data_IF_182419588147
#
_entry.id   IF_182419588147
#
_cell.length_a   1.000
_cell.length_b   1.000
_cell.length_c   1.000
_cell.angle_alpha   90.00
_cell.angle_beta   90.00
_cell.angle_gamma   90.00
#
_symmetry.space_group_name_H-M   'P 1'
#
loop_
_entity.id
_entity.type
_entity.pdbx_description
1 polymer ?
#
# COMPACT_ATOMS: atom_id res chain seq x y z
N UNK A 1 -31.94 -9.95 -0.63
CA UNK A 1 -30.88 -10.95 -0.46
C UNK A 1 -29.56 -10.08 -0.10
N UNK A 2 -29.07 -10.87 1.28
CA UNK A 2 -27.76 -10.56 1.57
C UNK A 2 -26.96 -11.05 0.58
N UNK A 3 -25.88 -10.70 -0.19
CA UNK A 3 -25.05 -11.32 -0.16
C UNK A 3 -24.06 -12.34 0.40
N UNK A 4 -23.86 -13.27 0.53
CA UNK A 4 -23.30 -13.95 1.35
C UNK A 4 -21.87 -13.22 1.63
N UNK A 5 -20.80 -12.80 2.07
CA UNK A 5 -19.15 -12.55 2.70
C UNK A 5 -18.62 -13.22 2.04
N UNK A 6 -18.00 -13.19 1.09
CA UNK A 6 -17.04 -14.46 0.32
C UNK A 6 -15.80 -14.40 1.29
N UNK A 7 -15.74 -14.96 2.02
CA UNK A 7 -14.29 -14.88 2.90
C UNK A 7 -13.06 -15.04 2.14
N UNK A 8 -12.06 -14.27 2.28
CA UNK A 8 -10.91 -14.18 1.75
C UNK A 8 -9.85 -14.26 2.81
N UNK A 9 -8.64 -14.51 2.43
CA UNK A 9 -7.32 -14.39 3.49
C UNK A 9 -6.30 -14.43 2.78
N UNK A 10 -5.33 -14.68 4.26
CA UNK A 10 -3.64 -15.12 3.66
C UNK A 10 -3.26 -16.31 4.08
N UNK A 11 -3.84 -17.60 4.55
CA UNK A 11 -4.19 -18.90 4.42
C UNK A 11 -3.74 -19.50 3.14
N UNK A 12 -3.54 -20.94 3.78
CA UNK A 12 -3.24 -22.19 2.60
C UNK A 12 -4.76 -22.05 1.73
N UNK A 13 -5.91 -21.73 2.57
CA UNK A 13 -7.49 -22.39 2.22
C UNK A 13 -7.73 -21.14 1.26
N UNK A 14 -7.74 -19.69 1.57
CA UNK A 14 -8.45 -18.49 1.24
C UNK A 14 -7.35 -18.16 0.77
N UNK A 15 -5.84 -17.84 1.01
CA UNK A 15 -5.02 -17.31 0.22
C UNK A 15 -5.22 -16.94 -0.67
N UNK A 16 -3.98 -16.08 -1.68
CA UNK A 16 -3.38 -15.33 -2.75
C UNK A 16 -3.92 -16.44 -3.84
N UNK A 17 -3.23 -17.84 -3.77
CA UNK A 17 -2.80 -18.86 -4.75
C UNK A 17 -4.51 -19.37 -4.77
N UNK A 18 -5.77 -18.85 -4.22
CA UNK A 18 -6.99 -19.30 -4.12
C UNK A 18 -7.53 -18.51 -4.80
N UNK A 19 -7.31 -17.15 -4.56
CA UNK A 19 -8.55 -16.06 -4.65
C UNK A 19 -9.25 -16.30 -5.86
N UNK A 20 -8.36 -16.36 -7.20
CA UNK A 20 -9.26 -16.69 -8.65
C UNK A 20 -9.99 -18.06 -8.37
N UNK A 21 -9.97 -18.98 -7.56
CA UNK A 21 -11.15 -19.93 -7.56
C UNK A 21 -12.11 -19.55 -6.28
N UNK A 22 -12.03 -18.72 -5.44
CA UNK A 22 -13.06 -18.48 -4.49
C UNK A 22 -14.67 -18.31 -5.05
N UNK A 23 -14.89 -17.38 -6.27
CA UNK A 23 -15.69 -16.78 -6.89
C UNK A 23 -15.59 -16.17 -8.15
N UNK A 24 -16.76 -16.38 -8.67
CA UNK A 24 -16.31 -15.93 -10.27
C UNK A 24 -15.78 -14.31 -10.14
N UNK A 25 -16.26 -13.40 -9.36
CA UNK A 25 -15.83 -12.21 -8.89
C UNK A 25 -14.36 -11.87 -9.07
N UNK A 26 -13.45 -12.94 -8.46
CA UNK A 26 -12.25 -12.83 -7.91
C UNK A 26 -11.71 -13.65 -9.34
N UNK A 27 -12.40 -14.22 -10.14
CA UNK A 27 -11.24 -14.88 -11.44
C UNK A 27 -10.39 -14.21 -11.82
N UNK A 28 -10.02 -12.48 -12.25
CA UNK A 28 -9.25 -11.91 -12.65
C UNK A 28 -7.99 -11.84 -11.89
N UNK A 29 -8.01 -12.63 -10.48
CA UNK A 29 -6.53 -12.89 -9.58
C UNK A 29 -5.63 -13.84 -10.24
N UNK A 30 -6.50 -14.46 -11.24
CA UNK A 30 -5.93 -15.68 -12.25
C UNK A 30 -5.74 -15.27 -13.52
N UNK A 31 -6.60 -14.62 -14.04
CA UNK A 31 -6.75 -14.54 -15.05
C UNK A 31 -6.19 -12.91 -15.69
N UNK A 32 -6.27 -12.07 -15.35
CA UNK A 32 -5.49 -10.79 -15.37
C UNK A 32 -4.28 -10.58 -15.84
N UNK A 33 -4.06 -10.06 -16.26
CA UNK A 33 -2.28 -9.43 -17.37
C UNK A 33 -1.78 -8.11 -17.07
N UNK A 34 -2.58 -7.86 -15.88
CA UNK A 34 -1.99 -6.43 -15.29
C UNK A 34 -1.77 -6.41 -14.05
N UNK A 35 -1.48 -7.07 -13.14
CA UNK A 35 -1.65 -7.55 -11.51
C UNK A 35 -0.67 -7.48 -10.90
N UNK A 36 -0.98 -6.33 -9.54
CA UNK A 36 0.03 -6.31 -8.42
C UNK A 36 -0.37 -7.36 -7.62
N UNK A 37 0.79 -7.19 -6.65
CA UNK A 37 2.50 -6.71 -6.39
C UNK A 37 3.38 -6.94 -8.06
N UNK A 38 3.94 -6.40 -8.43
CA UNK A 38 5.48 -6.94 -9.10
C UNK A 38 6.96 -6.80 -8.16
N UNK A 39 8.12 -7.40 -8.94
CA UNK A 39 9.50 -7.22 -8.74
C UNK A 39 9.71 -6.21 -9.44
N UNK A 40 10.50 -4.94 -8.90
CA UNK A 40 10.84 -3.80 -9.97
C UNK A 40 12.27 -3.85 -10.23
N UNK A 41 12.58 -4.54 -11.20
CA UNK A 41 13.89 -4.62 -11.94
C UNK A 41 14.84 -3.38 -12.08
N UNK A 42 15.43 -2.48 -11.05
CA UNK A 42 16.14 -1.16 -11.99
C UNK A 42 16.54 -1.20 -13.36
N UNK A 43 17.10 -1.97 -13.44
CA UNK A 43 18.09 -2.45 -14.93
C UNK A 43 17.20 -2.33 -16.16
N UNK A 44 15.80 -2.74 -15.75
CA UNK A 44 14.51 -2.85 -16.83
C UNK A 44 13.45 -1.54 -17.01
N UNK A 45 14.25 -0.40 -15.90
CA UNK A 45 13.18 0.82 -15.93
C UNK A 45 13.60 1.78 -17.43
N UNK A 46 12.53 1.55 -18.01
CA UNK A 46 12.57 2.19 -19.45
C UNK A 46 12.47 3.75 -19.66
N UNK A 47 12.65 4.37 -18.65
CA UNK A 47 12.42 6.42 -18.70
C UNK A 47 13.12 6.64 -17.67
N UNK A 48 13.83 7.48 -17.62
CA UNK A 48 14.02 8.57 -16.52
C UNK A 48 12.56 9.98 -17.17
N UNK A 49 12.03 10.35 -16.28
CA UNK A 49 11.30 11.49 -16.48
C UNK A 49 11.68 12.72 -15.21
N UNK A 50 11.37 13.49 -15.13
CA UNK A 50 11.68 14.94 -14.08
C UNK A 50 10.02 14.51 -13.66
N UNK A 51 9.55 14.69 -12.20
CA UNK A 51 8.81 14.48 -10.98
C UNK A 51 8.55 16.23 -11.44
N UNK A 52 7.00 15.93 -11.87
CA UNK A 52 5.72 16.71 -12.03
C UNK A 52 4.94 16.90 -10.87
N UNK A 53 5.13 15.59 -9.69
CA UNK A 53 4.46 15.35 -8.66
C UNK A 53 4.28 16.04 -6.95
N UNK A 54 3.18 16.75 -6.55
CA UNK A 54 2.84 17.52 -6.10
C UNK A 54 2.20 17.11 -5.02
N UNK A 55 2.52 16.99 -3.44
CA UNK A 55 1.72 16.34 -2.37
C UNK A 55 1.64 17.58 -1.17
N UNK A 56 0.04 17.45 -1.27
CA UNK A 56 -0.94 17.93 -0.23
C UNK A 56 -1.28 17.24 0.87
N UNK A 57 -0.80 16.68 1.77
CA UNK A 57 -0.67 16.17 2.89
C UNK A 57 -0.40 17.48 3.78
N UNK A 58 -1.26 17.56 5.11
CA UNK A 58 -0.84 17.93 6.61
C UNK A 58 -1.32 17.52 7.67
N UNK A 59 -1.26 17.67 8.73
CA UNK A 59 -1.63 16.98 9.97
C UNK A 59 -2.84 17.61 9.92
N UNK A 60 -4.09 16.21 10.29
CA UNK A 60 -5.41 16.25 10.40
C UNK A 60 -5.69 15.21 11.34
N UNK A 61 -7.10 14.87 11.50
CA UNK A 61 -7.53 13.57 11.71
C UNK A 61 -8.18 12.22 11.22
N UNK A 62 -8.09 11.37 11.75
CA UNK A 62 -8.12 10.49 10.89
C UNK A 62 -9.17 9.10 11.84
N UNK A 63 -10.17 8.82 11.09
CA UNK A 63 -10.79 7.48 11.68
C UNK A 63 -10.10 6.14 10.89
N UNK A 64 -9.32 5.33 12.66
CA UNK A 64 -8.94 3.67 11.91
C UNK A 64 -9.87 3.21 12.34
N UNK A 65 -9.57 2.05 11.43
CA UNK A 65 -10.74 0.45 11.66
C UNK A 65 -10.15 -0.83 10.74
N UNK A 66 -10.17 -1.70 11.06
CA UNK A 66 -10.10 -3.19 10.31
C UNK A 66 -11.05 -3.26 9.71
N UNK A 67 -10.69 -3.40 8.51
CA UNK A 67 -11.39 -4.11 7.40
C UNK A 67 -10.69 -5.15 6.48
N UNK A 68 -11.59 -6.23 7.00
CA UNK A 68 -10.95 -7.81 6.45
C UNK A 68 -9.74 -8.09 7.15
N UNK A 69 -8.87 -8.25 6.44
CA UNK A 69 -7.87 -8.23 7.13
C UNK A 69 -6.48 -7.46 7.39
N UNK A 70 -6.90 -6.36 7.19
CA UNK A 70 -5.84 -4.95 7.19
C UNK A 70 -6.52 -4.09 8.14
N UNK A 71 -5.47 -2.98 8.80
CA UNK A 71 -5.99 -1.84 9.50
C UNK A 71 -5.65 -1.10 8.55
N UNK A 72 -7.18 -0.01 8.40
CA UNK A 72 -7.22 1.07 7.09
C UNK A 72 -7.69 2.61 7.99
N UNK A 73 -6.60 3.59 7.90
CA UNK A 73 -6.59 4.96 8.02
C UNK A 73 -7.64 5.69 7.45
N UNK A 74 -8.60 6.38 7.29
CA UNK A 74 -9.31 7.16 6.75
C UNK A 74 -9.45 8.68 7.13
N UNK A 75 -8.98 9.70 5.95
CA UNK A 75 -8.87 11.04 6.55
C UNK A 75 -10.48 11.91 6.54
N UNK A 76 -10.25 12.19 7.71
CA UNK A 76 -11.13 13.65 7.95
C UNK A 76 -11.31 14.63 6.88
N UNK A 77 -10.52 15.25 6.37
CA UNK A 77 -10.37 16.44 5.86
C UNK A 77 -10.19 15.69 4.07
N UNK A 78 -10.69 16.05 2.61
CA UNK A 78 -10.86 15.74 1.64
C UNK A 78 -10.53 16.34 1.16
N UNK A 79 -9.29 16.91 1.50
CA UNK A 79 -8.43 18.03 0.44
C UNK A 79 -6.88 17.94 0.75
N UNK A 80 -6.84 16.25 1.67
CA UNK A 80 -5.80 15.75 1.53
C UNK A 80 -5.48 14.58 0.36
N UNK A 81 -4.04 14.74 -0.48
CA UNK A 81 -4.21 13.30 -1.25
C UNK A 81 -2.76 14.71 -2.46
N UNK A 82 -2.89 14.01 -3.61
CA UNK A 82 -1.87 14.53 -4.61
C UNK A 82 -1.74 15.24 -5.60
N UNK A 83 -0.99 15.17 -6.15
CA UNK A 83 -1.14 15.96 -8.34
C UNK A 83 -0.34 15.29 -8.72
N UNK A 84 -0.59 14.34 -10.03
CA UNK A 84 0.41 13.52 -11.00
C UNK A 84 -0.13 14.14 -12.30
N UNK A 85 0.68 14.04 -12.82
CA UNK A 85 0.99 14.84 -14.51
C UNK A 85 -0.38 15.20 -14.60
N UNK A 86 -0.67 16.58 -13.96
CA UNK A 86 -1.70 17.37 -13.86
C UNK A 86 -3.53 17.28 -13.17
N UNK A 87 -3.24 15.87 -13.15
CA UNK A 87 -4.33 15.59 -12.59
C UNK A 87 -4.05 15.61 -11.16
N UNK A 88 -5.23 16.07 -10.12
CA UNK A 88 -5.47 15.79 -8.48
C UNK A 88 -6.11 14.53 -8.62
N UNK A 89 -5.70 13.79 -7.51
CA UNK A 89 -6.22 12.12 -6.81
C UNK A 89 -6.34 12.77 -5.55
N UNK A 90 -7.19 12.90 -4.95
CA UNK A 90 -7.89 13.24 -3.38
C UNK A 90 -7.68 11.27 -2.37
N UNK A 91 -6.28 11.50 -1.29
CA UNK A 91 -6.73 10.36 -0.55
C UNK A 91 -7.65 9.79 0.26
N UNK A 92 -8.23 8.15 -0.04
CA UNK A 92 -9.64 8.24 0.41
C UNK A 92 -9.13 7.13 1.53
N UNK A 93 -7.75 6.24 1.80
CA UNK A 93 -7.28 5.75 2.54
C UNK A 93 -6.08 5.43 2.66
N UNK A 94 -5.37 4.82 3.15
CA UNK A 94 -3.87 4.43 3.31
C UNK A 94 -4.32 2.97 4.42
N UNK A 95 -3.14 1.70 4.32
CA UNK A 95 -3.25 0.82 5.14
C UNK A 95 -1.44 -0.14 4.70
N UNK A 96 -1.57 -0.92 5.53
CA UNK A 96 -0.18 -1.20 6.01
C UNK A 96 -0.28 -2.99 5.16
N UNK A 97 0.90 -3.78 4.37
CA UNK A 97 1.08 -4.88 4.34
C UNK A 97 2.53 -5.51 5.18
N UNK A 98 2.23 -6.66 5.81
CA UNK A 98 3.82 -7.19 6.06
C UNK A 98 3.41 -8.79 5.63
N UNK A 99 5.05 -9.12 4.99
CA UNK A 99 6.09 -8.10 4.73
C UNK A 99 5.36 -7.19 3.14
N UNK A 100 5.95 -6.66 2.49
CA UNK A 100 6.04 -5.85 1.60
C UNK A 100 5.53 -6.70 0.63
N UNK A 101 4.87 -6.08 -0.33
CA UNK A 101 4.10 -6.78 -1.54
C UNK A 101 5.01 -6.85 -2.78
N UNK A 102 5.32 -5.31 -3.28
CA UNK A 102 6.52 -5.36 -3.98
C UNK A 102 7.86 -5.76 -3.83
N UNK A 103 8.41 -5.86 -5.26
CA UNK A 103 10.10 -6.39 -4.45
C UNK A 103 10.90 -4.55 -5.00
N UNK A 104 12.10 -4.66 -4.79
CA UNK A 104 12.87 -3.67 -5.53
C UNK A 104 13.98 -4.26 -5.87
N UNK A 105 14.72 -4.96 -7.17
CA UNK A 105 15.49 -5.78 -7.30
C UNK A 105 15.63 -6.82 -6.81
N UNK A 106 14.29 -7.52 -6.40
CA UNK A 106 14.40 -8.92 -5.18
C UNK A 106 14.28 -8.75 -3.79
N UNK A 107 14.68 -7.57 -3.05
CA UNK A 107 14.84 -7.27 -1.97
C UNK A 107 13.11 -6.76 -1.86
N UNK A 108 13.09 -7.66 -0.38
CA UNK A 108 11.49 -7.57 0.31
C UNK A 108 11.65 -6.70 1.48
N UNK A 109 11.08 -5.86 1.46
CA UNK A 109 11.24 -4.70 2.77
C UNK A 109 10.32 -5.31 4.06
N UNK A 110 10.17 -4.87 5.39
CA UNK A 110 9.46 -5.33 6.05
C UNK A 110 8.01 -5.32 6.33
N UNK A 111 8.09 -3.71 5.99
CA UNK A 111 6.50 -2.96 5.81
C UNK A 111 6.47 -2.04 4.14
N UNK A 112 5.15 -2.58 3.67
CA UNK A 112 4.72 -1.50 2.68
C UNK A 112 3.30 -0.86 2.57
N UNK A 113 3.63 0.34 3.07
CA UNK A 113 2.19 1.50 3.02
C UNK A 113 1.70 1.80 1.91
N UNK A 114 0.48 1.43 1.57
CA UNK A 114 -0.27 1.75 0.00
C UNK A 114 -1.68 3.01 1.06
N UNK A 115 -0.88 4.17 -0.09
CA UNK A 115 -2.13 5.41 -0.20
C UNK A 115 -2.83 5.20 -1.13
N UNK A 116 -3.99 4.90 -1.16
CA UNK A 116 -4.86 4.82 -2.08
C UNK A 116 -5.64 6.37 -2.44
N UNK A 117 -5.80 6.44 -3.53
CA UNK A 117 -6.56 7.88 -3.81
C UNK A 117 -7.42 7.53 -5.22
N UNK A 118 -8.28 8.16 -5.32
CA UNK A 118 -9.43 8.08 -6.54
C UNK A 118 -10.05 9.29 -6.38
N UNK A 119 -10.05 9.54 -7.74
CA UNK A 119 -11.05 10.36 -8.04
C UNK A 119 -12.58 10.33 -8.27
N UNK A 120 -13.47 11.04 -7.95
CA UNK A 120 -14.88 11.20 -8.19
C UNK A 120 -15.07 9.93 -9.64
N UNK A 121 -14.32 9.69 -10.79
CA UNK A 121 -14.89 9.24 -12.13
C UNK A 121 -14.30 7.46 -11.73
N UNK A 122 -13.86 7.29 -10.02
CA UNK A 122 -13.40 5.86 -10.29
C UNK A 122 -12.00 5.69 -10.52
N UNK A 123 -11.55 6.55 -11.13
CA UNK A 123 -10.04 6.41 -11.67
C UNK A 123 -9.21 6.64 -10.21
N UNK A 124 -8.30 4.84 -9.92
CA UNK A 124 -7.69 4.38 -8.87
C UNK A 124 -5.84 5.14 -9.09
N UNK A 125 -5.35 5.61 -8.22
CA UNK A 125 -3.79 5.59 -8.26
C UNK A 125 -3.39 4.94 -6.62
N UNK A 126 -2.62 4.37 -6.37
CA UNK A 126 -2.26 3.89 -5.28
C UNK A 126 -0.82 4.31 -5.24
N UNK A 127 -0.48 5.00 -3.95
CA UNK A 127 1.23 5.37 -4.02
C UNK A 127 1.66 3.92 -2.66
N UNK A 128 2.93 3.40 -3.04
CA UNK A 128 3.66 2.47 -1.86
C UNK A 128 4.78 3.40 -1.26
N UNK A 129 5.32 2.91 -0.24
CA UNK A 129 6.22 3.47 0.49
C UNK A 129 6.72 2.62 1.35
N UNK A 130 7.71 2.19 1.67
CA UNK A 130 9.00 1.29 2.55
C UNK A 130 9.18 2.29 3.74
N UNK A 131 9.39 0.98 4.40
CA UNK A 131 10.10 0.68 5.56
C UNK A 131 10.45 -0.15 5.84
N UNK A 132 11.91 -0.14 6.59
CA UNK A 132 13.11 -0.99 6.58
C UNK A 132 13.48 -0.74 8.00
N UNK A 133 13.89 -1.61 8.31
CA UNK A 133 14.13 -1.70 10.27
C UNK A 133 15.92 -1.65 10.24
N UNK A 134 15.65 -0.32 10.96
CA UNK A 134 17.03 0.05 11.17
C UNK A 134 17.42 -0.42 12.95
N UNK A 135 18.36 -1.14 13.26
CA UNK A 135 19.10 -1.25 14.83
C UNK A 135 19.85 -0.23 15.21
N UNK A 136 20.19 0.93 14.97
CA UNK A 136 20.95 1.73 14.86
C UNK A 136 20.11 2.82 15.65
N UNK A 137 20.98 4.21 15.47
CA UNK A 137 20.03 5.24 16.51
C UNK A 137 19.44 6.14 15.25
N UNK A 138 19.46 5.70 13.84
CA UNK A 138 19.02 6.48 13.06
C UNK A 138 17.75 6.42 12.93
N UNK A 139 16.64 5.61 13.44
CA UNK A 139 15.15 5.64 13.21
C UNK A 139 14.78 6.77 12.66
N UNK A 140 14.49 6.89 11.32
CA UNK A 140 13.35 7.79 11.14
C UNK A 140 11.92 7.90 11.56
N UNK A 141 11.47 6.95 11.47
CA UNK A 141 9.87 7.00 11.61
C UNK A 141 9.79 5.98 13.27
N UNK A 142 8.93 7.02 13.98
CA UNK A 142 9.35 7.11 15.68
C UNK A 142 8.02 6.84 16.56
N UNK A 143 6.71 7.53 15.58
CA UNK A 143 5.49 7.13 15.68
C UNK A 143 4.76 6.52 15.61
N UNK A 144 4.98 5.01 15.23
CA UNK A 144 4.31 3.87 14.52
C UNK A 144 3.47 3.74 15.94
N UNK A 145 4.28 3.49 17.85
CA UNK A 145 3.77 2.94 18.57
C UNK A 145 2.73 4.31 18.98
N UNK A 146 2.83 5.44 18.95
CA UNK A 146 1.64 6.50 19.27
C UNK A 146 0.62 6.67 17.98
N UNK A 147 0.77 6.15 16.68
CA UNK A 147 -0.25 6.34 15.96
C UNK A 147 -1.20 4.93 15.77
N UNK A 148 -0.62 3.81 16.31
CA UNK A 148 -1.33 2.35 16.52
C UNK A 148 -1.58 1.99 17.58
N UNK A 149 -1.41 2.28 19.12
CA UNK A 149 -1.15 2.10 20.46
C UNK A 149 -2.21 1.24 20.83
N UNK A 150 -3.19 0.84 19.98
CA UNK A 150 -4.36 -0.18 20.65
C UNK A 150 -4.77 -0.62 19.63
N UNK A 151 -4.89 -0.40 18.55
CA UNK A 151 -5.51 -0.98 17.37
C UNK A 151 -5.30 -2.40 17.30
N UNK A 152 -4.69 -2.74 17.61
CA UNK A 152 -3.91 -4.49 18.06
C UNK A 152 -4.95 -5.38 19.14
N UNK A 153 -5.31 -4.49 19.71
CA UNK A 153 -5.83 -5.27 21.36
C UNK A 153 -7.64 -5.50 20.96
N UNK A 154 -8.59 -4.59 20.40
CA UNK A 154 -9.56 -4.59 19.84
C UNK A 154 -10.06 -4.24 18.18
N UNK A 155 -10.49 -5.03 17.51
CA UNK A 155 -9.87 -4.70 15.84
C UNK A 155 -11.72 -4.31 15.59
N UNK A 156 -12.75 -4.10 16.60
CA UNK A 156 -14.09 -4.07 15.91
C UNK A 156 -14.94 -2.51 16.27
N UNK A 157 -13.25 -1.82 17.00
CA UNK A 157 -13.44 -0.49 17.31
C UNK A 157 -13.18 0.23 16.19
N UNK A 158 -14.01 1.54 15.89
CA UNK A 158 -13.30 2.81 15.14
C UNK A 158 -12.86 3.55 16.45
N UNK A 159 -11.32 4.32 15.89
CA UNK A 159 -10.91 4.85 16.88
C UNK A 159 -10.38 5.95 15.56
N UNK A 160 -10.22 7.29 16.81
CA UNK A 160 -9.76 8.48 16.01
C UNK A 160 -8.65 8.90 16.80
N UNK A 161 -7.39 9.43 15.66
CA UNK A 161 -6.29 9.86 15.64
C UNK A 161 -5.78 10.66 14.75
N UNK A 162 -5.22 11.78 15.12
CA UNK A 162 -4.69 13.02 14.66
C UNK A 162 -2.64 12.86 13.96
N UNK A 163 -2.71 12.53 12.68
CA UNK A 163 -1.04 12.38 12.18
C UNK A 163 -0.65 12.93 10.89
N UNK A 164 0.12 13.45 10.82
CA UNK A 164 1.13 13.71 9.58
C UNK A 164 1.35 12.33 8.57
N UNK A 165 0.38 12.18 7.13
CA UNK A 165 0.59 11.03 6.14
C UNK A 165 2.19 11.12 5.60
N UNK A 166 2.75 12.32 5.56
CA UNK A 166 4.35 13.20 5.01
C UNK A 166 5.36 12.23 6.13
N UNK A 167 5.09 11.99 7.40
CA UNK A 167 5.71 10.67 8.40
C UNK A 167 5.96 9.69 7.85
N UNK A 168 5.10 9.16 7.19
CA UNK A 168 4.95 7.52 6.32
C UNK A 168 5.91 7.80 5.13
N UNK A 169 6.64 8.58 4.53
CA UNK A 169 7.07 8.62 3.40
C UNK A 169 8.72 9.54 4.00
N UNK A 170 9.63 8.86 2.43
CA UNK A 170 10.84 9.24 2.75
C UNK A 170 11.07 10.82 2.65
N UNK A 171 12.02 11.37 2.68
CA UNK A 171 12.19 12.54 2.24
C UNK A 171 12.68 12.97 0.84
N UNK A 172 13.29 12.26 0.63
CA UNK A 172 13.80 12.19 -1.19
C UNK A 172 12.55 11.09 -1.89
N UNK A 173 11.69 11.36 -2.72
CA UNK A 173 10.41 11.07 -3.30
C UNK A 173 10.33 10.99 -4.87
N UNK A 174 11.20 9.66 -5.05
CA UNK A 174 11.88 10.04 -6.25
C UNK A 174 10.91 8.20 -6.81
N UNK A 175 10.73 7.74 -7.52
CA UNK A 175 9.81 7.05 -7.51
C UNK A 175 9.63 5.95 -9.17
N UNK A 176 9.37 4.73 -8.85
CA UNK A 176 8.83 4.75 -9.95
C UNK A 176 7.25 4.16 -9.79
N UNK A 177 7.09 3.96 -11.70
CA UNK A 177 5.36 4.35 -12.04
C UNK A 177 4.94 3.05 -13.38
N UNK A 178 3.93 2.02 -12.79
CA UNK A 178 3.77 1.33 -13.69
C UNK A 178 1.92 1.27 -13.75
N UNK A 179 1.32 0.65 -14.57
CA UNK A 179 -0.14 0.36 -15.03
C UNK A 179 -0.44 -1.42 -14.04
N UNK A 180 -0.91 -1.68 -12.76
CA UNK A 180 -1.55 -2.61 -12.32
C UNK A 180 -2.99 -2.87 -11.79
N UNK A 181 -2.93 -3.59 -10.71
CA UNK A 181 -4.19 -3.66 -10.37
C UNK A 181 -4.15 -3.39 -8.56
N UNK A 182 -5.38 -3.49 -7.86
CA UNK A 182 -5.67 -3.94 -6.52
C UNK A 182 -4.79 -5.20 -6.18
N UNK A 183 -4.24 -5.14 -5.43
CA UNK A 183 -3.45 -6.65 -4.22
C UNK A 183 -4.30 -7.07 -3.60
N UNK A 184 -5.42 -6.92 -3.56
CA UNK A 184 -6.60 -7.84 -2.04
C UNK A 184 -7.85 -8.13 -3.25
N UNK A 185 -8.70 -9.32 -3.03
CA UNK A 185 -9.75 -9.37 -3.76
C UNK A 185 -10.89 -8.19 -4.02
N UNK A 186 -11.25 -7.74 -5.07
CA UNK A 186 -11.56 -8.59 -6.27
C UNK A 186 -10.26 -8.47 -7.35
N UNK A 187 -9.20 -7.72 -7.27
CA UNK A 187 -7.55 -7.41 -7.84
C UNK A 187 -8.16 -6.86 -9.18
N UNK A 188 -8.82 -5.90 -9.11
CA UNK A 188 -9.46 -5.28 -9.96
C UNK A 188 -8.07 -4.64 -10.48
N UNK A 189 -7.90 -4.68 -12.79
CA UNK A 189 -6.95 -3.48 -12.67
C UNK A 189 -7.25 -2.35 -13.19
N UNK A 190 -5.77 -1.44 -13.70
CA UNK A 190 -6.52 -0.04 -13.95
C UNK A 190 -6.18 0.74 -13.03
N UNK A 191 -5.32 0.15 -11.89
CA UNK A 191 -4.92 0.85 -10.97
C UNK A 191 -2.93 1.59 -11.45
N UNK A 192 -2.97 2.80 -11.49
CA UNK A 192 -1.31 3.41 -11.48
C UNK A 192 -1.24 3.57 -10.06
N UNK A 193 -0.03 2.41 -10.54
CA UNK A 193 1.01 2.34 -8.80
C UNK A 193 2.31 3.57 -8.99
N UNK A 194 2.69 4.11 -8.21
CA UNK A 194 3.54 5.21 -7.89
C UNK A 194 4.23 4.62 -6.62
N UNK A 195 5.54 3.94 -6.86
CA UNK A 195 6.24 3.31 -5.68
C UNK A 195 7.55 3.93 -5.46
N UNK A 196 7.52 4.52 -4.19
CA UNK A 196 9.07 5.44 -3.79
C UNK A 196 9.93 4.23 -3.71
N UNK A 197 11.42 5.23 -3.88
CA UNK A 197 12.60 3.95 -4.24
C UNK A 197 13.22 4.13 -3.16
N UNK A 198 12.79 5.05 -2.29
CA UNK A 198 13.66 5.35 -0.82
C UNK A 198 12.48 4.27 -0.15
N UNK A 199 13.22 3.77 1.11
CA UNK A 199 12.75 3.22 2.09
C UNK A 199 12.94 4.50 3.30
N UNK A 200 11.85 4.53 4.52
CA UNK A 200 11.94 5.14 5.58
C UNK A 200 12.70 3.92 6.50
N UNK A 201 13.19 4.36 7.83
CA UNK A 201 13.70 3.24 8.49
C UNK A 201 12.37 3.41 10.10
N UNK A 202 12.37 2.17 10.59
CA UNK A 202 11.88 2.12 11.85
C UNK A 202 12.57 1.12 13.18
N UNK A 203 12.30 1.69 14.43
CA UNK A 203 13.23 0.22 15.02
C UNK A 203 12.51 -1.39 15.15
N UNK A 204 13.02 -2.03 15.72
CA UNK A 204 12.53 -3.37 15.28
C UNK A 204 11.78 -3.85 16.44
N UNK A 205 11.40 -3.58 17.40
CA UNK A 205 11.17 -3.15 18.46
C UNK A 205 9.21 -3.56 17.89
N UNK A 206 9.10 -2.07 17.41
CA UNK A 206 8.07 -1.07 17.16
C UNK A 206 7.52 -2.13 15.61
N UNK A 207 8.50 -2.38 15.00
CA UNK A 207 8.78 -3.71 13.94
C UNK A 207 7.51 -4.92 14.30
N UNK A 208 7.92 -5.60 15.50
CA UNK A 208 7.95 -6.78 15.99
C UNK A 208 6.43 -6.52 16.68
N UNK A 209 5.98 -5.44 16.79
CA UNK A 209 4.80 -5.52 17.80
C UNK A 209 3.78 -5.02 16.70
N UNK A 210 4.07 -4.11 15.66
CA UNK A 210 3.17 -4.11 14.27
C UNK A 210 3.11 -5.42 13.48
N UNK A 211 3.84 -6.35 13.44
CA UNK A 211 3.52 -7.79 13.04
C UNK A 211 3.26 -8.52 13.45
N UNK A 212 3.17 -9.00 14.99
CA UNK A 212 1.94 -9.61 15.46
C UNK A 212 0.69 -9.25 15.27
N UNK A 213 0.59 -8.05 15.71
CA UNK A 213 -0.70 -7.64 15.19
C UNK A 213 -1.52 -7.85 14.03
N UNK A 214 -0.90 -7.11 12.89
CA UNK A 214 -1.47 -7.54 11.78
C UNK A 214 -1.09 -8.84 10.88
N UNK A 215 -0.09 -9.23 11.10
CA UNK A 215 0.64 -10.44 11.00
C UNK A 215 0.62 -10.84 9.21
N UNK A 216 0.78 -11.74 8.52
CA UNK A 216 1.28 -11.59 6.79
C UNK A 216 0.16 -11.09 6.37
N UNK A 217 -0.01 -10.37 5.52
CA UNK A 217 -0.83 -9.85 4.98
C UNK A 217 -0.47 -9.18 3.36
N UNK A 218 0.84 -10.17 2.95
CA UNK A 218 1.31 -9.82 1.34
C UNK A 218 0.83 -11.08 0.03
N UNK A 219 0.60 -10.22 -0.68
CA UNK A 219 0.20 -11.36 -2.20
C UNK A 219 1.40 -11.46 -2.94
N UNK A 220 1.87 -12.45 -3.13
CA UNK A 220 3.53 -12.63 -4.12
C UNK A 220 3.02 -11.73 -5.31
N UNK A 221 4.39 -11.49 -5.96
CA UNK A 221 4.49 -10.81 -6.87
C UNK A 221 3.97 -11.64 -7.85
N UNK A 222 3.72 -10.30 -9.44
CA UNK A 222 2.99 -11.42 -10.21
C UNK A 222 3.85 -10.77 -11.39
N UNK A 223 3.70 -11.34 -12.54
CA UNK A 223 4.58 -11.07 -13.99
C UNK A 223 4.46 -9.54 -14.23
N UNK A 224 5.07 -9.15 -15.19
CA UNK A 224 5.14 -7.56 -15.47
C UNK A 224 4.07 -7.54 -16.88
N UNK A 225 4.49 -9.04 -17.36
CA UNK A 225 3.42 -9.26 -18.86
C UNK A 225 3.78 -8.30 -19.87
N UNK A 226 5.02 -7.53 -19.73
CA UNK A 226 5.68 -6.56 -20.99
C UNK A 226 4.96 -5.02 -20.57
N UNK A 227 4.62 -4.85 -19.60
CA UNK A 227 4.35 -3.78 -18.74
C UNK A 227 5.60 -3.47 -18.69
N UNK A 228 5.67 -1.82 -19.09
CA UNK A 228 6.88 -0.83 -18.93
C UNK A 228 6.61 -0.38 -16.94
N UNK A 229 8.11 0.14 -16.76
CA UNK A 229 8.41 0.68 -15.33
C UNK A 229 8.75 1.61 -15.58
N UNK A 230 8.68 3.28 -15.66
CA UNK A 230 8.88 3.92 -15.67
C UNK A 230 9.40 4.96 -14.18
N UNK A 231 10.72 5.06 -14.13
CA UNK A 231 11.39 5.70 -12.96
C UNK A 231 11.34 7.00 -13.68
N UNK A 232 10.90 8.63 -12.21
CA UNK A 232 10.76 9.48 -11.96
C UNK A 232 11.64 10.38 -10.97
N UNK A 233 12.46 11.42 -11.59
CA UNK A 233 13.50 12.14 -10.41
C UNK A 233 13.13 13.23 -10.18
#
# INVERSE_FOLDING_TARGET
MTKEKVLWGYDEKTGPEMWGHICSDFEIAHTGKAQSPVNIEQADVVKLKPSTMKFYYKETDYTIRRIEQSVHVFPHDKEQGLRFNGEYYPLVSFHAHIPAEHLLDGYMYPIEWHFVHEKPDGTTLVMSAWMDIDNTNNVEFKNLPTYFPEVFADFETEREITLDVNEFMPEERVFYTYQGSRTTPPTVEGVTWIVLKNAKTLGQEDFNEFEKAIGNTSRPVQDLNGREITFYN
#
